data_IF_514033383501
#
_entry.id   IF_514033383501
#
_cell.length_a   1.000
_cell.length_b   1.000
_cell.length_c   1.000
_cell.angle_alpha   90.00
_cell.angle_beta   90.00
_cell.angle_gamma   90.00
#
_symmetry.space_group_name_H-M   'P 1'
#
loop_
_entity.id
_entity.type
_entity.pdbx_description
1 polymer ?
#
# COMPACT_ATOMS: atom_id res chain seq x y z
N UNK A 1 0.33 7.09 60.79
CA UNK A 1 0.43 7.03 59.57
C UNK A 1 1.47 7.06 58.69
N UNK A 2 1.74 5.42 58.05
CA UNK A 2 2.33 5.21 56.98
C UNK A 2 1.86 5.65 55.77
N UNK A 3 2.69 6.63 55.22
CA UNK A 3 2.50 7.33 53.87
C UNK A 3 2.76 5.97 52.99
N UNK A 4 2.03 5.95 52.08
CA UNK A 4 2.30 4.98 50.84
C UNK A 4 2.73 5.05 49.60
N UNK A 5 4.02 6.60 49.56
CA UNK A 5 4.55 7.07 48.67
C UNK A 5 5.55 6.81 47.89
N UNK A 6 5.49 5.46 48.32
CA UNK A 6 7.12 4.65 47.63
C UNK A 6 6.20 3.63 46.65
N UNK A 7 4.86 3.14 46.28
CA UNK A 7 3.76 2.69 45.73
C UNK A 7 3.95 2.62 44.35
N UNK A 8 3.62 4.43 44.68
CA UNK A 8 3.08 5.22 42.87
C UNK A 8 4.38 5.00 42.19
N UNK A 9 5.90 5.44 42.64
CA UNK A 9 6.93 5.82 41.89
C UNK A 9 6.89 4.66 41.36
N UNK A 10 7.08 3.18 41.89
CA UNK A 10 7.47 2.18 41.35
C UNK A 10 6.05 1.52 40.30
N UNK A 11 5.47 2.09 40.17
CA UNK A 11 4.10 1.81 39.34
C UNK A 11 4.67 2.21 38.19
N UNK A 12 4.89 3.84 38.08
CA UNK A 12 5.28 4.40 37.37
C UNK A 12 6.38 4.01 36.57
N UNK A 13 7.46 3.63 37.02
CA UNK A 13 8.57 2.92 36.29
C UNK A 13 7.75 1.66 35.85
N UNK A 14 7.34 1.15 36.40
CA UNK A 14 6.85 -0.42 35.14
C UNK A 14 5.63 -0.17 34.33
N UNK A 15 5.09 0.93 34.31
CA UNK A 15 4.27 1.36 33.34
C UNK A 15 4.59 1.94 32.47
N UNK A 16 6.18 2.69 32.56
CA UNK A 16 6.47 3.52 30.97
C UNK A 16 6.86 3.01 30.46
N UNK A 17 8.06 2.06 30.50
CA UNK A 17 8.23 1.29 29.28
C UNK A 17 7.03 0.53 28.42
N UNK A 18 6.31 -0.15 29.02
CA UNK A 18 5.29 -0.39 28.53
C UNK A 18 4.23 0.14 27.57
N UNK A 19 4.14 1.36 28.04
CA UNK A 19 3.30 2.17 27.49
C UNK A 19 4.02 2.96 26.51
N UNK A 20 5.70 3.39 26.17
CA UNK A 20 6.64 3.25 25.19
C UNK A 20 6.24 2.25 24.08
N UNK A 21 6.36 1.21 24.36
CA UNK A 21 6.02 -0.64 23.50
C UNK A 21 4.96 -0.05 22.68
N UNK A 22 3.86 0.21 23.65
CA UNK A 22 2.08 -0.04 22.71
C UNK A 22 2.60 1.27 21.99
N UNK A 23 3.09 2.73 22.48
CA UNK A 23 3.12 3.77 21.30
C UNK A 23 3.84 3.22 20.15
N UNK A 24 4.96 2.65 20.19
CA UNK A 24 5.70 2.38 19.15
C UNK A 24 4.82 1.25 18.53
N UNK A 25 4.38 -0.04 18.74
CA UNK A 25 3.14 -1.32 17.99
C UNK A 25 2.25 0.22 17.46
N UNK A 26 1.71 0.75 18.17
CA UNK A 26 0.65 1.64 17.27
C UNK A 26 1.31 2.59 16.21
N UNK A 27 2.23 3.02 16.72
CA UNK A 27 2.80 4.09 15.29
C UNK A 27 3.54 3.10 13.97
N UNK A 28 3.92 1.90 14.27
CA UNK A 28 4.50 0.73 13.43
C UNK A 28 3.02 0.26 12.72
N UNK A 29 2.22 0.17 13.23
CA UNK A 29 0.48 -0.63 12.69
C UNK A 29 -0.13 0.75 11.75
N UNK A 30 0.08 1.83 12.49
CA UNK A 30 -0.41 2.58 11.64
C UNK A 30 0.14 2.89 10.60
N UNK A 31 1.73 2.70 10.33
CA UNK A 31 2.39 3.14 8.93
C UNK A 31 2.56 1.47 7.98
N UNK A 32 1.98 0.61 8.84
CA UNK A 32 1.43 -0.53 7.73
C UNK A 32 0.55 -0.69 6.91
N UNK A 33 -0.68 -0.14 8.03
CA UNK A 33 -1.71 0.05 6.95
C UNK A 33 -1.73 1.22 6.02
N UNK A 34 -1.46 2.34 6.08
CA UNK A 34 -1.20 3.14 5.39
C UNK A 34 -0.52 2.93 3.80
N UNK A 35 0.01 2.04 3.99
CA UNK A 35 1.29 1.49 2.68
C UNK A 35 0.13 0.97 1.99
N UNK A 36 -0.29 0.05 2.66
CA UNK A 36 -1.51 -0.65 1.68
C UNK A 36 -2.40 -0.20 1.05
N UNK A 37 -2.86 0.80 1.56
CA UNK A 37 -4.09 1.73 1.26
C UNK A 37 -3.74 2.53 -0.05
N UNK A 38 -2.65 2.93 0.12
CA UNK A 38 -1.91 3.81 -0.90
C UNK A 38 -1.60 2.81 -2.09
N UNK A 39 -0.78 1.55 -1.56
CA UNK A 39 -0.47 0.84 -3.32
C UNK A 39 -1.92 0.41 -3.71
N UNK A 40 -3.20 0.03 -2.99
CA UNK A 40 -4.56 -0.12 -3.14
C UNK A 40 -5.25 1.26 -4.03
N UNK A 41 -4.91 2.61 -3.65
CA UNK A 41 -5.39 3.53 -4.62
C UNK A 41 -4.80 3.42 -5.81
N UNK A 42 -3.38 3.35 -5.73
CA UNK A 42 -2.38 3.49 -7.41
C UNK A 42 -3.10 2.77 -7.89
N UNK A 43 -3.40 1.00 -7.58
CA UNK A 43 -4.35 -0.33 -8.25
C UNK A 43 -5.43 0.68 -9.00
N UNK A 44 -6.10 1.17 -8.15
CA UNK A 44 -7.93 1.64 -9.04
C UNK A 44 -7.75 2.69 -9.57
N UNK A 45 -6.47 4.00 -9.02
CA UNK A 45 -6.32 5.11 -10.74
C UNK A 45 -5.58 4.39 -11.90
N UNK A 46 -4.76 3.21 -11.37
CA UNK A 46 -4.05 2.58 -12.82
C UNK A 46 -5.12 1.91 -13.67
N UNK A 47 -6.38 0.87 -13.13
CA UNK A 47 -7.05 0.36 -13.60
C UNK A 47 -8.12 1.00 -14.55
N UNK A 48 -8.77 2.43 -13.82
CA UNK A 48 -9.61 3.32 -14.36
C UNK A 48 -8.95 3.90 -15.53
N UNK A 49 -7.26 4.59 -15.43
CA UNK A 49 -6.46 5.16 -16.41
C UNK A 49 -6.68 3.93 -17.52
N UNK A 50 -6.24 2.50 -17.52
CA UNK A 50 -6.01 1.57 -18.42
C UNK A 50 -7.16 1.14 -18.92
N UNK A 51 -8.74 1.07 -18.73
CA UNK A 51 -10.06 0.88 -19.30
C UNK A 51 -10.30 2.07 -20.16
N UNK A 52 -9.97 2.93 -20.52
CA UNK A 52 -9.95 4.37 -21.16
C UNK A 52 -9.22 4.25 -21.90
N UNK A 53 -8.31 3.72 -22.61
CA UNK A 53 -7.21 3.68 -23.73
C UNK A 53 -7.29 2.07 -24.81
N UNK A 54 -6.53 2.45 -25.81
CA UNK A 54 -6.68 1.40 -26.77
C UNK A 54 -5.78 0.03 -25.75
N UNK A 55 -6.11 -1.24 -26.13
CA UNK A 55 -5.23 -2.25 -25.84
C UNK A 55 -3.88 -2.31 -25.41
N UNK A 56 -3.36 -1.90 -26.78
CA UNK A 56 -2.14 -1.70 -26.97
C UNK A 56 -0.90 -0.69 -26.17
N UNK A 57 -1.99 0.31 -25.44
CA UNK A 57 -1.52 0.92 -24.37
C UNK A 57 -1.75 1.20 -22.65
N UNK A 58 -2.90 0.07 -22.87
CA UNK A 58 -3.50 -0.54 -21.35
C UNK A 58 -1.88 -0.50 -20.48
N UNK A 59 -0.89 -1.90 -20.74
CA UNK A 59 0.29 -1.69 -19.92
C UNK A 59 1.33 -0.41 -19.46
N UNK A 60 1.56 0.25 -20.57
CA UNK A 60 1.81 1.26 -20.28
C UNK A 60 1.29 2.69 -20.05
N UNK A 61 0.54 2.77 -20.01
CA UNK A 61 -0.77 3.36 -19.20
C UNK A 61 -1.00 3.34 -17.68
N UNK A 62 -1.07 1.90 -17.56
CA UNK A 62 -1.22 1.27 -15.61
C UNK A 62 0.23 1.63 -15.51
N UNK A 63 0.93 1.69 -15.74
CA UNK A 63 2.53 1.53 -15.75
C UNK A 63 2.87 3.00 -14.96
N UNK A 64 2.12 3.92 -16.12
CA UNK A 64 2.75 5.54 -15.78
C UNK A 64 1.91 6.29 -14.93
N UNK A 65 0.40 5.72 -14.39
CA UNK A 65 0.02 6.29 -13.75
C UNK A 65 -0.15 5.38 -12.38
N UNK A 66 0.48 4.49 -12.02
CA UNK A 66 0.74 3.20 -10.88
C UNK A 66 1.98 4.41 -10.86
N UNK A 67 2.90 4.47 -10.99
CA UNK A 67 4.47 5.16 -10.67
C UNK A 67 4.38 6.29 -10.48
N UNK A 68 2.99 7.00 -10.96
CA UNK A 68 2.92 8.91 -10.34
C UNK A 68 2.01 8.76 -9.35
N UNK A 69 1.08 7.79 -9.04
CA UNK A 69 0.56 7.88 -8.08
C UNK A 69 1.37 7.32 -6.55
N UNK A 70 2.36 6.55 -6.82
CA UNK A 70 3.22 6.01 -5.70
C UNK A 70 3.79 7.16 -5.14
N UNK A 71 4.30 7.77 -6.63
CA UNK A 71 5.37 9.18 -6.24
C UNK A 71 4.92 10.08 -5.39
N UNK A 72 3.51 10.10 -6.10
CA UNK A 72 2.94 11.68 -5.25
C UNK A 72 2.50 11.65 -3.56
N UNK A 73 2.51 10.02 -3.44
CA UNK A 73 2.23 9.63 -1.77
C UNK A 73 3.52 9.66 -1.27
N UNK A 74 4.44 9.77 -1.68
CA UNK A 74 6.32 9.55 -0.97
C UNK A 74 5.95 8.41 -0.95
N UNK A 75 6.29 7.65 -1.44
CA UNK A 75 6.24 5.80 -0.96
C UNK A 75 7.28 6.00 -2.33
N UNK A 76 8.36 5.26 -1.21
CA UNK A 76 9.57 4.73 -1.68
C UNK A 76 9.61 3.27 -2.19
N UNK A 77 8.86 2.63 -3.56
CA UNK A 77 8.83 1.37 -3.71
C UNK A 77 10.54 1.44 -4.12
N UNK A 78 11.38 0.75 -3.85
CA UNK A 78 12.81 0.05 -4.47
C UNK A 78 12.45 -1.15 -5.58
N UNK A 79 10.90 -1.82 -5.56
CA UNK A 79 10.97 -2.94 -6.83
C UNK A 79 9.51 -2.73 -7.04
N UNK A 80 8.77 -1.62 -7.93
CA UNK A 80 7.40 -1.67 -8.76
C UNK A 80 7.36 -2.58 -9.50
N UNK A 81 6.76 -3.38 -9.48
CA UNK A 81 5.87 -4.10 -10.12
C UNK A 81 4.38 -4.54 -10.87
N UNK A 82 4.30 -3.91 -12.53
CA UNK A 82 2.42 -3.76 -12.86
C UNK A 82 2.49 -5.20 -13.43
N UNK A 83 1.48 -5.57 -13.17
CA UNK A 83 0.58 -6.52 -13.95
C UNK A 83 -0.66 -6.39 -14.74
N UNK A 84 -1.24 -6.02 -15.89
CA UNK A 84 -2.16 -6.23 -16.32
C UNK A 84 -2.75 -7.60 -17.21
N UNK A 85 -3.78 -7.53 -16.60
CA UNK A 85 -4.44 -9.07 -17.58
C UNK A 85 -6.08 -8.02 -17.82
N UNK A 86 -5.93 -8.74 -19.17
CA UNK A 86 -7.48 -8.38 -19.88
C UNK A 86 -8.26 -9.59 -19.61
N UNK A 87 -9.53 -9.21 -19.12
CA UNK A 87 -10.33 -10.35 -18.36
C UNK A 87 -11.47 -10.30 -19.85
N UNK A 88 -11.64 -11.42 -20.14
CA UNK A 88 -13.00 -11.21 -21.54
C UNK A 88 -13.80 -12.57 -20.97
N UNK A 89 -14.46 -11.84 -20.33
CA UNK A 89 -16.23 -12.57 -20.01
C UNK A 89 -17.54 -12.37 -20.63
N UNK A 90 -17.53 -12.88 -22.04
CA UNK A 90 -18.45 -12.54 -22.98
C UNK A 90 -18.76 -11.16 -23.57
N UNK A 91 -19.68 -10.76 -23.43
CA UNK A 91 -20.02 -9.46 -23.54
C UNK A 91 -19.38 -8.09 -22.24
N UNK A 92 -18.85 -8.73 -21.39
CA UNK A 92 -18.25 -7.55 -20.71
C UNK A 92 -16.70 -8.31 -20.48
N UNK A 93 -15.80 -6.79 -21.32
CA UNK A 93 -14.53 -6.79 -21.00
C UNK A 93 -13.83 -6.43 -20.20
N UNK A 94 -13.53 -6.35 -18.97
CA UNK A 94 -12.50 -6.05 -18.27
C UNK A 94 -10.98 -6.05 -17.94
N UNK A 95 -10.18 -5.22 -17.55
CA UNK A 95 -8.75 -4.94 -17.06
C UNK A 95 -8.63 -5.05 -15.89
N UNK A 96 -7.94 -6.28 -15.16
CA UNK A 96 -6.93 -6.06 -13.70
C UNK A 96 -5.46 -5.63 -13.90
N UNK A 97 -5.42 -4.65 -12.86
CA UNK A 97 -4.16 -4.15 -12.92
C UNK A 97 -3.91 -4.59 -11.36
N UNK A 98 -2.78 -5.00 -11.40
CA UNK A 98 -1.83 -5.96 -10.06
C UNK A 98 -0.65 -5.13 -9.94
N UNK A 99 -0.76 -4.47 -9.12
CA UNK A 99 0.61 -3.46 -7.85
C UNK A 99 1.11 -4.38 -7.00
N UNK A 100 2.45 -4.47 -7.12
CA UNK A 100 3.26 -4.98 -6.13
C UNK A 100 4.85 -4.04 -5.90
N UNK A 101 4.83 -3.55 -4.74
CA UNK A 101 5.70 -2.82 -4.59
C UNK A 101 6.76 -3.10 -2.86
N UNK A 102 8.01 -3.60 -3.17
CA UNK A 102 8.78 -3.60 -2.14
C UNK A 102 8.46 -2.41 -1.63
N UNK A 103 8.31 -1.95 -0.01
CA UNK A 103 8.55 -1.21 0.46
C UNK A 103 10.41 -0.90 1.24
N UNK A 104 10.89 0.09 1.18
CA UNK A 104 12.16 0.14 1.95
C UNK A 104 11.72 0.81 3.46
N UNK A 105 12.20 -0.21 4.47
CA UNK A 105 12.16 -0.33 5.55
C UNK A 105 13.89 0.43 6.48
N UNK A 106 14.06 1.43 5.49
CA UNK A 106 15.35 2.11 6.34
C UNK A 106 14.93 2.77 7.86
N UNK A 107 15.93 2.38 8.32
CA UNK A 107 15.86 2.69 9.90
C UNK A 107 15.35 1.76 10.78
N UNK A 108 14.35 0.81 10.05
CA UNK A 108 13.74 -0.58 11.04
C UNK A 108 14.42 -1.63 10.92
N UNK A 109 15.62 -1.68 10.07
CA UNK A 109 15.94 -2.93 10.06
C UNK A 109 17.24 -3.59 11.65
N UNK A 110 17.26 -2.40 12.09
CA UNK A 110 17.81 -2.68 13.81
C UNK A 110 16.88 -3.88 14.77
N UNK A 111 15.61 -3.53 14.14
CA UNK A 111 14.63 -4.40 14.79
C UNK A 111 14.25 -5.47 14.06
N UNK A 112 15.08 -6.07 12.88
CA UNK A 112 14.96 -7.57 12.37
C UNK A 112 13.63 -7.08 11.54
N UNK A 113 13.25 -6.18 11.04
CA UNK A 113 12.42 -6.13 9.79
C UNK A 113 12.77 -5.97 8.51
N UNK A 114 12.56 -6.88 8.03
CA UNK A 114 13.11 -7.27 6.58
C UNK A 114 11.84 -6.00 5.53
N UNK A 115 12.43 -5.84 4.51
CA UNK A 115 11.77 -5.25 3.35
C UNK A 115 10.49 -5.79 3.28
N UNK A 116 9.09 -5.53 2.78
CA UNK A 116 8.23 -6.19 2.71
C UNK A 116 7.05 -5.87 1.33
N UNK A 117 6.85 -6.52 0.63
CA UNK A 117 6.04 -6.50 0.01
C UNK A 117 4.55 -6.57 -0.27
N UNK A 118 4.39 -5.17 -0.84
CA UNK A 118 2.93 -4.98 -0.71
C UNK A 118 2.41 -5.09 -1.93
N UNK A 119 1.33 -5.61 -2.24
CA UNK A 119 0.61 -6.32 -3.31
C UNK A 119 -1.29 -5.45 -3.49
N UNK A 120 -1.41 -5.02 -4.33
CA UNK A 120 -3.05 -4.70 -4.32
C UNK A 120 -3.64 -4.77 -6.02
N UNK A 121 -4.59 -5.24 -6.23
CA UNK A 121 -5.19 -5.33 -7.53
C UNK A 121 -6.17 -4.69 -7.84
N UNK A 122 -7.44 -4.24 -8.80
CA UNK A 122 -8.08 -3.71 -8.94
C UNK A 122 -8.83 -3.98 -10.38
N UNK A 123 -9.73 -3.85 -10.54
CA UNK A 123 -10.76 -4.51 -11.66
C UNK A 123 -11.39 -3.28 -12.16
N UNK A 124 -11.61 -3.34 -13.52
CA UNK A 124 -12.09 -2.22 -14.20
C UNK A 124 -12.75 -2.78 -15.34
N UNK A 125 -13.87 -2.66 -15.62
CA UNK A 125 -15.00 -3.22 -16.86
C UNK A 125 -14.17 -2.12 -18.18
N UNK A 126 -14.02 -2.59 -19.21
CA UNK A 126 -13.24 -1.90 -20.28
C UNK A 126 -14.89 -1.09 -21.19
N UNK A 127 -14.19 0.20 -21.35
CA UNK A 127 -15.65 1.06 -21.88
C UNK A 127 -15.67 0.30 -23.74
N UNK A 128 -16.72 -0.22 -23.99
CA UNK A 128 -17.09 -0.79 -25.47
C UNK A 128 -16.32 0.16 -26.56
N UNK A 129 -16.96 1.32 -26.45
CA UNK A 129 -16.70 2.43 -27.45
C UNK A 129 -15.31 2.69 -27.91
N UNK A 130 -14.56 2.20 -27.24
CA UNK A 130 -12.87 2.24 -27.84
C UNK A 130 -12.15 1.60 -26.68
N UNK A 131 -12.70 0.59 -27.18
CA UNK A 131 -11.49 -1.15 -27.51
C UNK A 131 -11.46 -1.20 -28.59
N UNK A 132 -11.93 -1.06 -30.12
CA UNK A 132 -12.06 -1.07 -31.59
C UNK A 132 -11.55 -0.06 -32.31
N UNK A 133 -10.72 0.92 -31.71
CA UNK A 133 -9.79 1.94 -32.45
C UNK A 133 -8.56 1.59 -32.00
#
# INVERSE_FOLDING_TARGET
MKTDSGSVTVEMVLLAPVLMVLILFGVYSGRASESLTQVRSAADQAARGASKVSRSRVEATAFQIAERALTSESISCVDLSVNTALIENGDNNAVRVEISCTINTDGLTLLGLTQRRVTASSTEVLDRWRVDS
#
